data_IF_796994045974
#
_entry.id   IF_796994045974
#
_cell.length_a   1.000
_cell.length_b   1.000
_cell.length_c   1.000
_cell.angle_alpha   90.00
_cell.angle_beta   90.00
_cell.angle_gamma   90.00
#
_symmetry.space_group_name_H-M   'P 1'
#
loop_
_entity.id
_entity.type
_entity.pdbx_description
1 polymer ?
#
# COMPACT_ATOMS: atom_id res chain seq x y z
N UNK A 1 -15.22 -3.48 2.07
CA UNK A 1 -13.52 -2.76 2.63
C UNK A 1 -12.95 -1.82 1.93
N UNK A 2 -12.83 -1.20 2.17
CA UNK A 2 -12.21 0.31 1.26
C UNK A 2 -10.87 0.42 2.01
N UNK A 3 -9.21 0.89 1.42
CA UNK A 3 -8.80 1.21 2.07
C UNK A 3 -7.59 2.38 0.96
N UNK A 4 -6.95 3.34 1.31
CA UNK A 4 -6.49 4.48 0.61
C UNK A 4 -4.76 3.65 0.01
N UNK A 5 -4.81 3.70 -0.69
CA UNK A 5 -3.52 3.43 -1.44
C UNK A 5 -2.43 5.22 -1.69
N UNK A 6 -1.34 4.88 -1.43
CA UNK A 6 -0.21 6.03 -1.53
C UNK A 6 0.68 4.81 -2.80
N UNK A 7 0.61 5.66 -3.94
CA UNK A 7 1.97 5.45 -4.77
C UNK A 7 3.03 6.30 -4.79
N UNK A 8 4.29 5.65 -5.11
CA UNK A 8 5.99 5.84 -4.67
C UNK A 8 6.40 5.32 -5.83
N UNK A 9 7.00 6.10 -6.88
CA UNK A 9 7.73 5.48 -7.97
C UNK A 9 9.14 5.18 -7.17
N UNK A 10 10.12 3.65 -7.99
CA UNK A 10 10.54 3.02 -7.44
C UNK A 10 12.00 3.22 -7.72
N UNK A 11 13.24 3.97 -7.26
CA UNK A 11 14.16 4.49 -7.68
C UNK A 11 15.38 3.41 -7.88
N UNK A 12 15.08 2.45 -8.21
CA UNK A 12 16.22 1.35 -7.84
C UNK A 12 16.61 0.76 -9.42
N UNK A 13 17.94 0.86 -9.67
CA UNK A 13 17.68 0.13 -11.08
C UNK A 13 17.01 -0.93 -11.38
N UNK A 14 16.40 -1.26 -12.52
CA UNK A 14 16.19 -2.58 -13.09
C UNK A 14 14.25 -2.55 -12.80
N UNK A 15 13.83 -1.52 -11.89
CA UNK A 15 12.60 -0.98 -11.56
C UNK A 15 11.69 -0.08 -11.96
N UNK A 16 12.56 0.29 -13.20
CA UNK A 16 11.70 1.57 -14.22
C UNK A 16 10.39 1.06 -14.41
N UNK A 17 9.28 2.47 -14.25
CA UNK A 17 7.89 2.29 -14.03
C UNK A 17 7.28 1.27 -13.31
N UNK A 18 8.27 0.71 -12.05
CA UNK A 18 7.34 0.31 -11.01
C UNK A 18 7.03 1.18 -9.81
N UNK A 19 5.98 0.79 -9.52
CA UNK A 19 5.73 1.82 -7.83
C UNK A 19 5.44 0.50 -7.02
N UNK A 20 6.09 1.33 -5.48
CA UNK A 20 4.88 0.88 -4.71
C UNK A 20 3.58 1.51 -4.05
N UNK A 21 3.07 0.80 -3.98
CA UNK A 21 1.45 0.60 -3.43
C UNK A 21 1.65 0.85 -1.80
N UNK A 22 1.61 1.65 -0.99
CA UNK A 22 1.26 1.23 0.45
C UNK A 22 0.05 1.72 0.79
N UNK A 23 -0.48 0.80 1.16
CA UNK A 23 -1.45 0.72 2.24
C UNK A 23 -1.65 1.26 3.99
N UNK A 24 -1.14 2.63 4.31
CA UNK A 24 -1.29 2.95 5.69
C UNK A 24 -2.02 1.87 6.57
N UNK A 25 -3.47 2.13 6.45
CA UNK A 25 -4.22 1.38 7.71
C UNK A 25 -3.82 0.46 7.63
N UNK A 26 -3.23 -0.49 6.83
CA UNK A 26 -2.86 -2.07 7.44
C UNK A 26 -1.23 -2.20 7.34
N UNK A 27 -0.49 -1.17 7.19
CA UNK A 27 0.98 -1.45 7.20
C UNK A 27 1.66 -2.60 6.23
N UNK A 28 0.93 -2.32 4.97
CA UNK A 28 1.22 -3.31 3.80
C UNK A 28 2.19 -2.47 2.98
N UNK A 29 2.52 -3.07 1.89
CA UNK A 29 3.50 -2.65 0.64
C UNK A 29 3.58 -2.91 -0.19
N UNK A 30 3.06 -3.16 -1.74
CA UNK A 30 3.14 -4.24 -2.84
C UNK A 30 4.01 -3.41 -3.45
N UNK A 31 4.31 -3.92 -4.44
CA UNK A 31 5.19 -3.83 -5.89
C UNK A 31 4.34 -4.09 -7.17
N UNK A 32 4.27 -3.38 -8.15
CA UNK A 32 4.00 -3.73 -9.35
C UNK A 32 4.44 -2.83 -10.38
N UNK A 33 4.19 -3.54 -11.76
CA UNK A 33 4.57 -2.23 -12.53
C UNK A 33 3.31 -1.16 -12.83
N UNK A 34 3.74 0.04 -13.20
CA UNK A 34 2.70 1.01 -12.84
C UNK A 34 1.63 0.84 -11.82
N UNK A 35 0.84 2.06 -12.05
CA UNK A 35 0.04 2.36 -10.99
C UNK A 35 -0.96 1.31 -11.02
N UNK A 36 -1.79 0.69 -12.32
CA UNK A 36 -2.46 -0.14 -12.27
C UNK A 36 -2.17 -1.68 -11.83
N UNK A 37 -1.09 -1.97 -12.45
CA UNK A 37 -0.03 -3.21 -11.66
C UNK A 37 0.19 -3.04 -10.17
N UNK A 38 0.79 -2.15 -9.58
CA UNK A 38 0.93 -2.30 -8.24
C UNK A 38 -0.17 -2.24 -7.63
N UNK A 39 -1.68 -1.41 -8.13
CA UNK A 39 -2.61 -1.30 -7.44
C UNK A 39 -3.14 -2.96 -7.68
N UNK A 40 -2.83 -3.77 -8.51
CA UNK A 40 -3.33 -5.26 -8.58
C UNK A 40 -2.96 -5.89 -7.80
N UNK A 41 -1.38 -5.88 -7.41
CA UNK A 41 -0.97 -6.24 -6.33
C UNK A 41 -0.65 -5.82 -4.99
N UNK A 42 -1.56 -4.76 -4.45
CA UNK A 42 -2.08 -4.43 -3.22
C UNK A 42 -2.95 -4.74 -3.37
N UNK A 43 -4.26 -5.26 -3.74
CA UNK A 43 -5.38 -5.59 -3.37
C UNK A 43 -5.61 -7.49 -3.36
N UNK A 44 -4.48 -8.03 -4.06
CA UNK A 44 -3.93 -9.66 -3.74
C UNK A 44 -3.49 -9.80 -2.74
N UNK A 45 -2.57 -8.45 -1.75
CA UNK A 45 -1.73 -8.71 -1.09
C UNK A 45 -2.51 -8.80 0.49
N UNK A 46 -3.60 -7.75 0.23
CA UNK A 46 -4.66 -7.42 1.26
C UNK A 46 -5.58 -8.40 1.31
N UNK A 47 -5.97 -9.20 0.04
CA UNK A 47 -7.02 -9.92 0.35
C UNK A 47 -6.23 -11.45 0.97
N UNK A 48 -4.86 -11.89 0.65
CA UNK A 48 -4.10 -13.04 1.52
C UNK A 48 -4.45 -12.33 2.88
N UNK A 49 -3.67 -11.69 3.36
CA UNK A 49 -3.54 -11.06 5.01
C UNK A 49 -4.66 -10.81 6.22
N UNK A 50 -5.95 -10.34 4.92
CA UNK A 50 -7.41 -10.57 5.65
C UNK A 50 -7.94 -12.04 5.84
N UNK A 51 -7.38 -13.00 5.08
CA UNK A 51 -7.58 -14.57 5.58
C UNK A 51 -6.59 -15.22 6.20
N UNK A 52 -5.48 -14.13 6.55
CA UNK A 52 -4.64 -15.26 7.54
C UNK A 52 -5.31 -14.33 8.77
N UNK A 53 -5.46 -13.14 8.65
CA UNK A 53 -5.80 -12.14 10.33
C UNK A 53 -7.35 -13.09 10.51
N UNK A 54 -8.78 -13.34 9.82
CA UNK A 54 -9.44 -14.19 10.07
C UNK A 54 -9.26 -15.32 10.38
N UNK A 55 -8.49 -16.70 10.03
CA UNK A 55 -7.96 -17.48 9.87
C UNK A 55 -7.51 -17.77 11.43
N UNK A 56 -7.09 -16.42 12.13
CA UNK A 56 -6.19 -16.68 13.22
C UNK A 56 -7.33 -15.47 14.56
N UNK A 57 -8.30 -15.42 14.37
CA UNK A 57 -9.66 -14.58 14.77
C UNK A 57 -9.01 -13.29 15.06
N UNK A 58 -7.98 -12.86 14.68
CA UNK A 58 -7.88 -11.24 14.84
C UNK A 58 -8.28 -10.41 14.36
N UNK A 59 -8.43 -9.35 14.89
CA UNK A 59 -9.36 -8.17 14.07
C UNK A 59 -8.71 -7.21 12.87
N UNK A 60 -9.81 -7.24 12.31
CA UNK A 60 -9.33 -6.32 10.58
C UNK A 60 -9.52 -4.77 10.75
N UNK A 61 -8.23 -3.98 10.75
CA UNK A 61 -8.56 -2.70 11.00
C UNK A 61 -9.62 -2.34 9.63
N UNK A 62 -10.31 -1.10 10.44
CA UNK A 62 -11.45 -0.78 8.86
C UNK A 62 -10.82 1.18 9.21
N UNK A 63 -10.46 1.43 7.66
CA UNK A 63 -10.43 2.72 7.36
C UNK A 63 -11.36 3.82 7.51
N UNK A 64 -11.78 4.64 8.07
CA UNK A 64 -13.21 5.58 8.01
C UNK A 64 -12.45 6.63 6.90
N UNK A 65 -11.61 6.87 6.57
CA UNK A 65 -11.19 8.15 5.58
C UNK A 65 -9.95 8.30 5.78
N UNK A 66 -8.83 8.65 4.54
CA UNK A 66 -7.68 8.85 4.90
C UNK A 66 -7.12 10.41 4.04
N UNK A 67 -6.49 11.16 5.12
CA UNK A 67 -5.96 12.71 4.23
C UNK A 67 -4.89 12.82 4.09
N UNK A 68 -4.40 12.66 2.53
CA UNK A 68 -3.08 12.89 2.40
C UNK A 68 -2.26 14.60 2.48
N UNK A 69 -1.01 14.57 3.31
CA UNK A 69 -0.32 16.07 3.64
C UNK A 69 1.27 15.72 3.20
N UNK A 70 0.91 16.14 3.08
CA UNK A 70 3.09 16.87 3.00
C UNK A 70 3.35 17.95 4.09
N UNK A 71 4.88 17.75 4.23
CA UNK A 71 5.75 18.07 5.20
C UNK A 71 7.01 18.83 4.47
N UNK A 72 7.48 19.83 4.71
CA UNK A 72 8.49 20.25 4.11
C UNK A 72 9.59 20.34 5.12
N UNK A 73 10.63 19.80 4.89
CA UNK A 73 11.46 19.39 5.86
C UNK A 73 12.79 20.41 5.35
N UNK A 74 13.38 20.86 5.97
CA UNK A 74 14.88 21.89 5.49
C UNK A 74 15.59 20.61 5.28
N UNK A 75 16.54 20.72 3.96
CA UNK A 75 17.63 20.03 3.59
C UNK A 75 18.86 20.00 4.34
N UNK A 76 19.90 19.18 4.45
CA UNK A 76 20.73 18.88 4.64
C UNK A 76 22.47 19.77 4.45
#
# INVERSE_FOLDING_TARGET
>A
MCYSVIFEPIQEPGFEGYYYAHIPALDLTAQGEGIAGALTAAQELVKAWITRKRARGEAIPVERGSVIASIEVPGP
#
